data_IF_084966132649
#
_entry.id   IF_084966132649
#
_cell.length_a   1.000
_cell.length_b   1.000
_cell.length_c   1.000
_cell.angle_alpha   90.00
_cell.angle_beta   90.00
_cell.angle_gamma   90.00
#
_symmetry.space_group_name_H-M   'P 1'
#
loop_
_entity.id
_entity.type
_entity.pdbx_description
1 polymer ?
#
# COMPACT_ATOMS: atom_id res chain seq x y z
N UNK A 1 -16.44 13.24 -11.90
CA UNK A 1 -15.30 11.89 -12.60
C UNK A 1 -14.13 11.91 -10.68
N UNK A 2 -15.50 10.85 -10.24
CA UNK A 2 -14.55 10.65 -8.74
C UNK A 2 -13.33 9.64 -8.97
N UNK A 3 -12.28 10.20 -8.65
CA UNK A 3 -10.45 9.43 -9.12
C UNK A 3 -10.89 8.98 -8.00
N UNK A 4 -11.15 7.47 -8.04
CA UNK A 4 -10.61 6.81 -7.48
C UNK A 4 -9.50 6.63 -7.19
N UNK A 5 -9.28 6.95 -5.64
CA UNK A 5 -7.43 6.77 -5.35
C UNK A 5 -7.20 5.77 -4.83
N UNK A 6 -6.33 5.17 -6.09
CA UNK A 6 -5.67 3.47 -5.43
C UNK A 6 -5.07 4.00 -4.07
N UNK A 7 -4.98 2.71 -3.58
CA UNK A 7 -4.29 2.66 -2.21
C UNK A 7 -2.41 2.79 -2.34
N UNK A 8 -2.49 2.71 -3.41
CA UNK A 8 -0.87 3.19 -3.67
C UNK A 8 -0.33 4.49 -4.10
N UNK A 9 -1.49 5.66 -4.57
CA UNK A 9 -1.32 6.61 -4.56
C UNK A 9 -2.37 7.04 -3.81
N UNK A 10 -2.78 7.44 -2.78
CA UNK A 10 -2.89 7.40 -1.00
C UNK A 10 -1.61 7.39 -0.35
N UNK A 11 -1.35 6.25 -0.35
CA UNK A 11 -0.07 6.03 0.31
C UNK A 11 1.09 6.89 0.23
N UNK A 12 1.38 7.20 -1.54
CA UNK A 12 2.46 8.22 -1.77
C UNK A 12 2.29 9.73 -1.42
N UNK A 13 0.88 10.28 -1.53
CA UNK A 13 0.15 10.95 -1.07
C UNK A 13 0.51 11.34 0.60
N UNK A 14 0.41 10.32 1.57
CA UNK A 14 0.47 10.75 2.67
C UNK A 14 1.92 10.34 3.39
N UNK A 15 3.01 9.84 2.73
CA UNK A 15 4.15 10.08 2.35
C UNK A 15 5.32 11.18 1.90
N UNK A 16 3.64 12.17 1.33
CA UNK A 16 4.65 12.93 0.63
C UNK A 16 5.67 12.63 -0.54
N UNK A 17 5.31 11.40 -1.33
CA UNK A 17 6.41 10.70 -2.51
C UNK A 17 5.30 11.37 -3.80
N UNK A 18 6.20 12.20 -4.61
CA UNK A 18 5.64 12.76 -5.44
C UNK A 18 5.63 11.62 -7.11
N UNK A 19 5.86 10.40 -6.78
CA UNK A 19 5.91 9.07 -7.73
C UNK A 19 5.91 7.95 -6.92
N UNK A 20 5.11 7.15 -7.47
CA UNK A 20 4.90 5.36 -6.94
C UNK A 20 6.18 4.72 -6.72
N UNK A 21 7.33 4.85 -7.35
CA UNK A 21 8.68 4.68 -7.48
C UNK A 21 9.20 5.20 -5.80
N UNK A 22 8.92 6.05 -5.80
CA UNK A 22 9.97 6.61 -4.32
C UNK A 22 9.21 5.94 -3.19
N UNK A 23 7.76 5.70 -3.35
CA UNK A 23 6.82 5.25 -2.65
C UNK A 23 7.72 3.44 -2.34
N UNK A 24 8.04 2.62 -3.37
CA UNK A 24 8.96 1.57 -3.86
C UNK A 24 10.37 1.73 -2.51
N UNK A 25 11.08 2.49 -2.40
CA UNK A 25 11.87 3.09 -2.00
C UNK A 25 11.76 3.25 -0.33
N UNK A 26 10.85 3.89 0.39
CA UNK A 26 10.23 4.25 1.33
C UNK A 26 9.52 2.84 1.81
N UNK A 27 9.51 1.90 1.26
CA UNK A 27 8.36 0.31 1.84
C UNK A 27 9.13 -0.07 3.22
N UNK A 28 10.54 0.23 3.17
CA UNK A 28 10.55 -0.02 4.72
C UNK A 28 10.69 0.69 5.74
N UNK A 29 10.45 1.66 5.53
CA UNK A 29 10.00 2.87 6.22
C UNK A 29 8.90 2.56 7.20
N UNK A 30 9.05 3.05 8.82
CA UNK A 30 8.37 2.57 10.15
C UNK A 30 6.73 3.71 9.59
N UNK A 31 6.90 4.59 8.67
CA UNK A 31 5.82 5.55 8.49
C UNK A 31 5.05 4.66 7.38
N UNK A 32 5.30 4.22 6.54
CA UNK A 32 4.65 3.51 5.44
C UNK A 32 4.13 2.29 6.20
N UNK A 33 4.83 1.68 7.41
CA UNK A 33 4.24 0.47 7.73
C UNK A 33 3.22 1.18 8.98
N UNK A 34 3.46 2.06 9.66
CA UNK A 34 2.07 2.76 10.41
C UNK A 34 0.65 3.29 9.96
N UNK A 35 1.23 3.74 8.49
CA UNK A 35 -0.06 4.00 7.50
C UNK A 35 -0.55 3.13 6.97
N UNK A 36 -0.13 2.08 6.83
CA UNK A 36 -0.80 0.39 6.56
C UNK A 36 -1.65 -0.04 6.98
N UNK A 37 -0.77 0.67 8.78
CA UNK A 37 -1.53 -0.67 9.65
C UNK A 37 -2.56 0.24 10.12
N UNK A 38 -2.80 1.66 9.69
CA UNK A 38 -4.17 2.66 9.71
C UNK A 38 -5.08 2.00 9.24
N UNK A 39 -4.97 1.78 7.78
CA UNK A 39 -6.18 1.26 7.11
C UNK A 39 -6.83 0.30 7.49
N UNK A 40 -7.89 0.34 7.52
CA UNK A 40 -8.82 -0.85 7.17
C UNK A 40 -8.87 -1.55 6.68
N UNK A 41 -8.60 -3.58 6.79
CA UNK A 41 -9.14 -3.78 5.21
C UNK A 41 -10.41 -3.43 4.34
N UNK A 42 -11.22 -3.22 4.74
CA UNK A 42 -12.46 -2.62 4.08
C UNK A 42 -12.45 -1.32 3.46
N UNK A 43 -11.40 -0.78 3.68
CA UNK A 43 -11.09 1.02 3.15
C UNK A 43 -10.95 0.44 1.33
N UNK A 44 -10.25 -0.38 0.81
CA UNK A 44 -9.87 -0.68 -0.07
C UNK A 44 -10.29 -2.21 -0.78
N UNK A 45 -10.05 -2.72 -1.70
CA UNK A 45 -10.41 -4.24 -2.11
C UNK A 45 -9.44 -5.07 -2.39
N UNK A 46 -9.47 -6.09 -2.08
CA UNK A 46 -9.00 -7.56 -2.02
C UNK A 46 -7.69 -7.23 -3.31
N UNK A 47 -8.00 -6.99 -4.51
CA UNK A 47 -7.12 -6.23 -5.48
C UNK A 47 -5.93 -5.30 -5.21
N UNK A 48 -6.69 -4.23 -4.81
CA UNK A 48 -5.85 -3.58 -4.61
C UNK A 48 -4.71 -3.87 -3.51
N UNK A 49 -5.14 -4.60 -2.31
CA UNK A 49 -3.93 -4.24 -1.56
C UNK A 49 -3.07 -5.69 -2.06
N UNK A 50 -3.23 -6.88 -2.97
CA UNK A 50 -2.60 -7.25 -3.48
C UNK A 50 -1.40 -6.72 -4.70
N UNK A 51 -2.27 -6.01 -5.34
CA UNK A 51 -1.29 -5.20 -6.47
C UNK A 51 -0.52 -4.45 -5.82
N UNK A 52 -0.71 -3.77 -4.31
CA UNK A 52 -0.11 -2.63 -3.74
C UNK A 52 1.50 -3.34 -3.07
N UNK A 53 0.89 -4.95 -2.73
CA UNK A 53 1.77 -5.79 -2.08
C UNK A 53 2.94 -6.21 -3.08
N UNK A 54 2.51 -6.69 -3.83
CA UNK A 54 3.13 -6.94 -5.45
C UNK A 54 3.56 -5.91 -5.82
N UNK A 55 3.67 -4.83 -6.21
CA UNK A 55 4.31 -3.65 -6.34
C UNK A 55 5.62 -3.29 -5.09
N UNK A 56 5.10 -3.14 -4.36
CA UNK A 56 6.08 -2.79 -3.13
C UNK A 56 6.46 -3.56 -2.56
N UNK A 57 6.20 -4.81 -2.49
CA UNK A 57 7.39 -5.60 -2.08
C UNK A 57 8.11 -6.86 -3.06
N UNK A 58 7.12 -6.59 -3.93
CA UNK A 58 7.82 -7.98 -5.40
C UNK A 58 7.20 -9.61 -4.85
N UNK A 59 6.53 -9.40 -4.06
CA UNK A 59 5.81 -10.62 -3.70
C UNK A 59 4.26 -11.02 -4.02
N UNK A 60 3.87 -11.70 -4.64
CA UNK A 60 2.45 -12.22 -5.12
C UNK A 60 2.03 -12.56 -3.24
N UNK A 61 1.00 -12.49 -2.78
CA UNK A 61 0.21 -12.43 -1.93
C UNK A 61 -1.30 -12.89 -2.23
N UNK A 62 -1.75 -14.47 -1.25
CA UNK A 62 -2.63 -15.22 -1.40
C UNK A 62 -4.04 -14.27 -1.34
N UNK A 63 -4.44 -13.11 -0.04
CA UNK A 63 -5.36 -12.74 0.33
C UNK A 63 -4.88 -11.33 0.77
N UNK A 64 -5.63 -10.38 0.78
CA UNK A 64 -6.04 -8.64 1.19
C UNK A 64 -5.08 -8.60 2.30
N UNK A 65 -5.59 -9.69 3.62
CA UNK A 65 -4.67 -9.31 5.31
C UNK A 65 -3.20 -10.28 5.05
N UNK A 66 -3.27 -10.98 4.21
CA UNK A 66 -1.38 -11.44 4.13
C UNK A 66 -0.54 -10.16 3.43
N UNK A 67 -1.31 -9.17 2.31
CA UNK A 67 -0.80 -8.59 1.28
C UNK A 67 -0.66 -7.19 2.51
N UNK A 68 -1.78 -7.32 3.53
CA UNK A 68 -1.52 -5.85 4.50
C UNK A 68 -0.54 -6.37 5.04
N UNK A 69 -0.32 -7.43 5.63
CA UNK A 69 0.23 -8.48 6.85
C UNK A 69 2.01 -7.72 6.78
N UNK A 70 1.98 -8.25 5.34
CA UNK A 70 3.29 -8.29 4.45
C UNK A 70 4.15 -6.00 4.30
N UNK A 71 2.70 -5.51 4.24
CA UNK A 71 3.22 -4.07 4.39
C UNK A 71 3.39 -3.33 5.23
N UNK A 72 2.75 -4.42 6.66
CA UNK A 72 2.84 -3.85 8.20
C UNK A 72 4.05 -4.15 8.88
N UNK A 73 5.16 -5.28 8.22
CA UNK A 73 6.06 -6.40 8.50
C UNK A 73 7.61 -5.76 8.09
#
# INVERSE_FOLDING_TARGET
>A
MLVEIDLLDYLAYQMGCGVLSDLRLSQQSERLHRLTAAIPLGACSEREWLDAAQYLTGHDCASALEARNRLVR
#
